data_IF_729682810720
#
_entry.id   IF_729682810720
#
_cell.length_a   1.000
_cell.length_b   1.000
_cell.length_c   1.000
_cell.angle_alpha   90.00
_cell.angle_beta   90.00
_cell.angle_gamma   90.00
#
_symmetry.space_group_name_H-M   'P 1'
#
loop_
_entity.id
_entity.type
_entity.pdbx_description
1 polymer ?
#
# COMPACT_ATOMS: atom_id res chain seq x y z
N UNK A 1 -13.97 9.67 0.20
CA UNK A 1 -12.89 9.05 -0.34
C UNK A 1 -13.58 7.74 -0.61
N UNK A 2 -13.53 6.90 -1.96
CA UNK A 2 -14.25 5.43 -2.39
C UNK A 2 -12.43 4.41 -2.31
N UNK A 3 -12.43 3.26 -1.02
CA UNK A 3 -11.64 2.89 -1.10
C UNK A 3 -12.21 1.33 -2.30
N UNK A 4 -10.49 1.34 -2.57
CA UNK A 4 -10.72 -0.77 -3.33
C UNK A 4 -9.76 -0.81 -3.06
N UNK A 5 -9.53 -2.17 -2.44
CA UNK A 5 -8.72 -3.03 -1.84
C UNK A 5 -8.35 -4.22 -3.61
N UNK A 6 -6.92 -4.08 -4.18
CA UNK A 6 -6.62 -5.06 -5.38
C UNK A 6 -5.49 -5.93 -4.65
N UNK A 7 -5.00 -7.20 -4.53
CA UNK A 7 -6.87 -8.22 -4.73
C UNK A 7 -7.21 -7.99 -3.24
N UNK A 8 -8.43 -8.59 -3.50
CA UNK A 8 -9.07 -8.53 -2.42
C UNK A 8 -8.29 -8.62 -0.70
N UNK A 9 -8.86 -8.22 0.27
CA UNK A 9 -7.71 -8.73 1.61
C UNK A 9 -8.42 -7.92 2.96
N UNK A 10 -9.51 -8.94 3.32
CA UNK A 10 -10.09 -8.36 4.96
C UNK A 10 -9.39 -7.65 5.49
N UNK A 11 -8.03 -7.83 6.10
CA UNK A 11 -7.21 -7.06 6.67
C UNK A 11 -6.80 -5.61 6.23
N UNK A 12 -6.71 -5.52 4.93
CA UNK A 12 -6.82 -4.22 4.35
C UNK A 12 -7.96 -3.09 4.26
N UNK A 13 -9.26 -3.91 4.24
CA UNK A 13 -10.59 -3.40 4.20
C UNK A 13 -11.01 -3.21 5.70
N UNK A 14 -10.44 -4.16 6.45
CA UNK A 14 -10.92 -3.69 8.12
C UNK A 14 -10.47 -2.73 8.21
N UNK A 15 -9.11 -2.66 8.39
CA UNK A 15 -8.18 -1.53 8.83
C UNK A 15 -8.49 -0.18 7.96
N UNK A 16 -8.62 -0.23 6.93
CA UNK A 16 -8.36 1.27 6.44
C UNK A 16 -10.27 1.65 6.70
N UNK A 17 -10.99 1.25 6.44
CA UNK A 17 -12.68 1.76 7.31
C UNK A 17 -12.31 1.79 8.62
N UNK A 18 -11.79 1.68 9.65
CA UNK A 18 -11.74 1.72 10.93
C UNK A 18 -11.27 2.90 10.94
N UNK A 19 -10.26 3.80 10.29
CA UNK A 19 -9.75 4.74 9.73
C UNK A 19 -9.97 5.55 9.27
N UNK A 20 -11.16 5.64 8.62
CA UNK A 20 -11.47 6.63 7.55
C UNK A 20 -12.79 6.33 7.02
N UNK A 21 -13.94 6.89 6.87
CA UNK A 21 -15.67 6.33 6.83
C UNK A 21 -15.25 6.95 5.26
N UNK A 22 -15.44 5.80 4.52
CA UNK A 22 -15.10 5.79 2.86
C UNK A 22 -16.71 5.27 1.95
N UNK A 23 -16.72 6.10 1.31
CA UNK A 23 -18.08 6.46 0.41
C UNK A 23 -18.04 6.20 -0.98
N UNK A 24 -19.24 5.42 -1.34
CA UNK A 24 -19.07 5.05 -2.55
C UNK A 24 -19.65 5.80 -4.04
N UNK A 25 -20.08 7.23 -3.44
CA UNK A 25 -19.89 8.18 -4.06
C UNK A 25 -19.25 9.22 -4.24
N UNK A 26 -17.81 9.14 -3.44
CA UNK A 26 -16.87 10.29 -3.58
C UNK A 26 -15.96 9.91 -4.86
N UNK A 27 -15.77 11.35 -5.53
CA UNK A 27 -14.98 11.46 -6.87
C UNK A 27 -13.26 11.31 -6.92
N UNK A 28 -12.75 11.28 -5.49
CA UNK A 28 -11.70 10.71 -4.70
C UNK A 28 -11.86 9.16 -4.59
N UNK A 29 -10.76 8.39 -4.99
CA UNK A 29 -10.78 7.19 -5.31
C UNK A 29 -9.36 6.58 -4.64
N UNK A 30 -9.09 5.68 -3.19
CA UNK A 30 -7.98 5.50 -2.52
C UNK A 30 -7.79 3.74 -3.09
N UNK A 31 -6.84 3.52 -4.07
CA UNK A 31 -6.46 1.95 -4.09
C UNK A 31 -5.70 1.99 -3.21
N UNK A 32 -6.01 0.45 -3.04
CA UNK A 32 -4.74 0.23 -1.88
C UNK A 32 -4.37 -1.49 -2.59
N UNK A 33 -3.29 -1.82 -2.80
CA UNK A 33 -2.64 -2.73 -3.23
C UNK A 33 -1.43 -3.46 -2.79
N UNK A 34 -0.98 -4.63 -2.43
CA UNK A 34 -0.04 -5.64 -2.01
C UNK A 34 0.07 -6.61 -2.24
N UNK A 35 1.92 -7.43 -2.12
CA UNK A 35 2.03 -8.69 -2.94
C UNK A 35 2.77 -8.77 -1.96
N UNK A 36 3.16 -9.95 -1.71
CA UNK A 36 3.98 -10.85 -1.13
C UNK A 36 4.83 -11.89 -1.89
N UNK A 37 5.81 -12.83 -1.37
CA UNK A 37 6.38 -13.73 -1.78
C UNK A 37 7.45 -13.05 -3.01
N UNK A 38 8.05 -11.99 -3.29
CA UNK A 38 8.57 -11.92 -4.36
C UNK A 38 9.92 -11.79 -4.26
N UNK A 39 9.92 -13.08 -4.93
CA UNK A 39 10.84 -13.63 -5.01
C UNK A 39 11.75 -12.99 -6.57
N UNK A 40 13.21 -12.88 -5.94
CA UNK A 40 13.70 -12.60 -6.99
C UNK A 40 14.80 -13.84 -7.57
N UNK A 41 14.29 -14.14 -9.05
CA UNK A 41 15.09 -15.54 -9.64
C UNK A 41 16.11 -15.27 -10.39
N UNK A 42 16.79 -13.73 -10.28
CA UNK A 42 17.87 -13.57 -10.90
C UNK A 42 18.96 -14.40 -10.59
N UNK A 43 20.13 -15.10 -11.11
CA UNK A 43 21.23 -15.74 -10.56
C UNK A 43 21.85 -15.23 -10.17
N UNK A 44 22.36 -13.51 -10.70
CA UNK A 44 23.14 -12.50 -10.62
C UNK A 44 23.17 -11.93 -9.60
N UNK A 45 21.98 -11.95 -8.49
CA UNK A 45 21.44 -11.45 -7.58
C UNK A 45 21.90 -12.46 -6.34
N UNK A 46 22.44 -13.80 -6.69
CA UNK A 46 22.44 -14.68 -5.62
C UNK A 46 23.09 -14.11 -4.35
N UNK A 47 24.38 -13.52 -4.48
CA UNK A 47 25.51 -12.92 -3.13
C UNK A 47 24.16 -11.98 -2.58
N UNK A 48 23.28 -10.79 -2.98
CA UNK A 48 22.80 -10.31 -2.64
C UNK A 48 21.39 -10.91 -1.54
N UNK A 49 21.01 -12.26 -2.25
CA UNK A 49 19.94 -12.94 -1.65
C UNK A 49 20.48 -13.61 -0.58
N UNK A 50 21.29 -14.32 -0.21
CA UNK A 50 21.90 -14.65 1.10
C UNK A 50 22.15 -13.63 2.52
N UNK A 51 22.96 -11.93 1.93
CA UNK A 51 23.65 -11.50 2.74
C UNK A 51 22.86 -10.01 3.06
N UNK A 52 21.49 -9.88 2.09
CA UNK A 52 20.88 -8.74 2.33
C UNK A 52 19.85 -9.14 2.87
N UNK A 53 18.66 -7.77 3.40
CA UNK A 53 17.07 -7.89 4.12
C UNK A 53 16.36 -7.93 2.50
N UNK A 54 16.58 -8.82 1.74
CA UNK A 54 15.26 -8.33 0.34
C UNK A 54 13.99 -7.95 0.86
N UNK A 55 13.45 -6.91 0.19
CA UNK A 55 12.03 -6.78 0.64
C UNK A 55 11.38 -8.09 -0.11
N UNK A 56 10.17 -8.49 0.60
CA UNK A 56 9.63 -10.00 0.35
C UNK A 56 8.57 -9.59 -0.08
N UNK A 57 7.78 -8.51 0.99
CA UNK A 57 6.54 -7.80 0.28
C UNK A 57 6.48 -6.42 -0.12
N UNK A 58 5.49 -5.58 -0.90
CA UNK A 58 5.03 -4.02 -0.85
C UNK A 58 3.66 -3.70 -0.82
N UNK A 59 3.54 -2.88 0.11
CA UNK A 59 2.33 -1.80 0.41
C UNK A 59 2.35 -0.70 -0.80
N UNK A 60 1.59 -0.59 -1.50
CA UNK A 60 0.87 0.55 -2.63
C UNK A 60 -0.38 1.10 -2.40
N UNK A 61 -0.31 2.36 -1.96
CA UNK A 61 -1.05 3.24 -1.81
C UNK A 61 -1.17 4.26 -2.93
N UNK A 62 -2.62 4.35 -3.95
CA UNK A 62 -2.36 5.84 -4.94
C UNK A 62 -3.90 6.45 -4.46
N UNK A 63 -3.90 7.72 -4.53
CA UNK A 63 -5.10 8.71 -4.38
C UNK A 63 -5.47 8.96 -6.40
N UNK A 64 -6.42 8.80 -6.13
CA UNK A 64 -7.18 9.17 -7.67
C UNK A 64 -8.07 10.33 -7.48
N UNK A 65 -8.16 10.86 -8.57
CA UNK A 65 -9.46 11.90 -8.87
C UNK A 65 -10.22 11.69 -10.38
N UNK A 66 -10.87 10.57 -10.90
CA UNK A 66 -11.19 10.09 -11.60
C UNK A 66 -10.14 9.67 -12.51
N UNK A 67 -9.40 9.89 -13.38
CA UNK A 67 -8.67 9.38 -14.51
C UNK A 67 -7.02 9.95 -13.78
N UNK A 68 -6.86 11.13 -13.16
CA UNK A 68 -5.57 11.92 -12.60
C UNK A 68 -5.10 11.10 -11.32
N UNK A 69 -3.96 10.24 -11.56
CA UNK A 69 -3.57 10.41 -9.68
C UNK A 69 -2.76 11.17 -9.25
N UNK A 70 -3.07 11.89 -8.12
CA UNK A 70 -2.88 12.96 -7.28
C UNK A 70 -1.98 12.77 -6.31
N UNK A 71 -2.08 11.34 -5.53
CA UNK A 71 -1.51 10.81 -5.02
C UNK A 71 -0.89 9.49 -4.98
N UNK A 72 0.73 9.07 -4.45
CA UNK A 72 1.36 7.61 -4.64
C UNK A 72 2.17 7.32 -3.48
N UNK A 73 2.00 6.33 -2.71
CA UNK A 73 3.02 5.68 -1.72
C UNK A 73 3.25 4.43 -2.15
N UNK A 74 4.23 4.22 -1.84
CA UNK A 74 4.91 3.07 -1.86
C UNK A 74 6.19 2.70 -0.74
N UNK A 75 6.23 1.41 -0.10
CA UNK A 75 6.77 1.22 0.91
C UNK A 75 7.38 -0.71 0.57
N UNK A 76 8.68 -0.88 0.23
CA UNK A 76 8.61 -2.34 0.70
C UNK A 76 8.72 -2.63 1.68
N UNK A 77 8.69 -3.92 2.20
CA UNK A 77 8.84 -4.28 3.45
C UNK A 77 9.02 -5.84 3.59
N UNK A 78 10.42 -6.15 4.34
CA UNK A 78 11.01 -7.43 4.82
C UNK A 78 10.03 -8.44 5.15
N UNK A 79 8.63 -8.29 6.14
CA UNK A 79 7.59 -9.28 6.14
C UNK A 79 6.70 -8.92 5.95
N UNK A 80 5.46 -9.90 5.92
CA UNK A 80 3.61 -9.96 5.54
C UNK A 80 3.41 -8.42 6.15
N UNK A 81 2.92 -7.69 5.27
CA UNK A 81 2.55 -6.27 5.24
C UNK A 81 1.38 -6.90 6.73
N UNK A 82 1.53 -5.99 7.66
CA UNK A 82 0.67 -5.97 9.28
C UNK A 82 -0.21 -5.02 9.13
N UNK A 83 -1.42 -4.58 9.91
CA UNK A 83 -2.29 -3.59 10.32
C UNK A 83 -1.29 -2.28 10.60
N UNK A 84 -0.26 -2.30 11.23
CA UNK A 84 0.45 -1.60 12.19
C UNK A 84 1.13 -0.44 10.76
N UNK A 85 1.84 -1.44 9.49
CA UNK A 85 1.90 -1.10 8.33
C UNK A 85 1.11 -0.06 7.85
N UNK A 86 -0.48 -0.51 7.69
CA UNK A 86 -1.43 -0.02 6.77
C UNK A 86 -1.79 1.26 7.54
N UNK A 87 -2.01 1.60 8.75
CA UNK A 87 -1.84 2.56 9.46
C UNK A 87 -0.85 3.46 9.30
N UNK A 88 0.33 3.20 9.65
CA UNK A 88 1.59 4.10 9.13
C UNK A 88 1.06 5.14 7.69
N UNK A 89 1.49 3.78 6.38
CA UNK A 89 1.14 4.43 5.62
C UNK A 89 -0.15 5.21 4.89
N UNK A 90 -1.00 5.27 5.48
CA UNK A 90 -2.23 5.59 5.72
C UNK A 90 -2.54 7.45 6.36
N UNK A 91 -1.36 7.41 7.82
CA UNK A 91 -0.99 8.45 8.59
C UNK A 91 -0.28 9.57 7.65
N UNK A 92 0.68 9.25 7.18
CA UNK A 92 1.37 9.38 6.09
C UNK A 92 0.68 9.83 4.79
N UNK A 93 0.16 9.49 3.97
CA UNK A 93 -0.59 9.79 3.10
C UNK A 93 -1.35 10.88 3.56
N UNK A 94 -2.09 11.00 4.83
CA UNK A 94 -3.08 12.07 4.97
C UNK A 94 -2.28 13.09 5.90
N UNK A 95 -1.31 13.26 6.07
CA UNK A 95 -0.38 14.12 6.74
C UNK A 95 0.63 15.27 5.61
N UNK A 96 0.52 13.86 4.34
CA UNK A 96 1.37 14.54 3.03
C UNK A 96 0.26 15.71 2.26
N UNK A 97 -1.19 15.14 2.20
CA UNK A 97 -1.89 15.37 1.02
C UNK A 97 -2.91 16.58 1.83
N UNK A 98 -2.63 16.69 3.33
CA UNK A 98 -3.13 18.08 4.12
C UNK A 98 -2.07 18.93 4.14
N UNK A 99 -1.11 18.97 3.90
CA UNK A 99 0.21 20.08 3.70
C UNK A 99 0.28 20.71 2.84
N UNK A 100 -0.61 20.96 1.80
CA UNK A 100 -1.04 21.68 1.12
C UNK A 100 -2.62 22.64 1.32
#
# INVERSE_FOLDING_TARGET
MRLVVFPPDELLEQTLNGLYEFTSDCKYRLEISKKGGIVCNSNQNAPKKTFSNFPSTYLRMDVSKGKEQVYSYYIDLLDSVSEDDVKSAFSRMKKDILKD
#
